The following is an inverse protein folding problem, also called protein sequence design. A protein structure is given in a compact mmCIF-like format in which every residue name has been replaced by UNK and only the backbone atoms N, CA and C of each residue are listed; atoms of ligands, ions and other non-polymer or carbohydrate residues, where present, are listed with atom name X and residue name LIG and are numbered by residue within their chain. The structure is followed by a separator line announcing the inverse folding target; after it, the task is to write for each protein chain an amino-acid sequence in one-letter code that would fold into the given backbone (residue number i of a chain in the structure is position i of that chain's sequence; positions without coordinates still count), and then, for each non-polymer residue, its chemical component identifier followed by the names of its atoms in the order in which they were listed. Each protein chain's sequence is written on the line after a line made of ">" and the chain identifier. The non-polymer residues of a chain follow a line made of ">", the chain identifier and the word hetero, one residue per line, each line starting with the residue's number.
data_IF_775202727853
#
_entry.id   IF_775202727853
#
_cell.length_a   1.000
_cell.length_b   1.000
_cell.length_c   1.000
_cell.angle_alpha   90.00
_cell.angle_beta   90.00
_cell.angle_gamma   90.00
#
_symmetry.space_group_name_H-M   'P 1'
#
loop_
_entity.id
_entity.type
_entity.pdbx_description
1 polymer ?
#
# COMPACT_ATOMS: atom_id res chain seq x y z
N UNK A 1 -19.08 -52.49 26.40
CA UNK A 1 -18.86 -52.58 24.98
C UNK A 1 -18.31 -51.45 24.92
N UNK A 2 -16.93 -50.92 24.74
CA UNK A 2 -15.91 -50.29 23.94
C UNK A 2 -16.58 -48.82 24.50
N UNK A 3 -15.52 -48.62 25.60
CA UNK A 3 -15.26 -47.01 26.35
C UNK A 3 -14.99 -46.24 24.76
N UNK A 4 -14.97 -44.62 25.56
CA UNK A 4 -14.27 -43.41 25.10
C UNK A 4 -12.96 -43.49 24.90
N UNK A 5 -12.15 -43.12 23.46
CA UNK A 5 -11.12 -42.45 23.04
C UNK A 5 -11.24 -41.01 23.03
N UNK A 6 -10.79 -40.07 23.95
CA UNK A 6 -9.84 -38.93 23.84
C UNK A 6 -8.40 -39.52 23.44
N UNK A 7 -8.01 -39.27 22.69
CA UNK A 7 -6.31 -39.57 22.41
C UNK A 7 -5.81 -38.94 21.26
N UNK A 8 -4.81 -37.82 21.34
CA UNK A 8 -3.85 -37.49 20.00
C UNK A 8 -3.42 -38.24 19.06
N UNK A 9 -3.24 -39.71 19.49
CA UNK A 9 -2.80 -40.50 18.40
C UNK A 9 -3.41 -40.76 17.21
N UNK A 10 -4.98 -40.94 17.29
CA UNK A 10 -6.21 -41.17 15.65
C UNK A 10 -5.90 -39.95 14.97
N UNK A 11 -5.60 -38.59 15.28
CA UNK A 11 -5.29 -37.67 14.48
C UNK A 11 -4.21 -37.76 13.71
N UNK A 12 -2.87 -38.69 13.94
CA UNK A 12 -1.73 -38.75 13.43
C UNK A 12 -1.90 -39.34 12.18
N UNK A 13 -2.40 -40.61 12.56
CA UNK A 13 -2.61 -41.56 11.80
C UNK A 13 -3.35 -40.79 10.01
N UNK A 14 -4.00 -39.78 10.57
CA UNK A 14 -5.00 -39.35 8.79
C UNK A 14 -4.06 -39.05 8.45
N UNK A 15 -2.74 -38.10 8.81
CA UNK A 15 -2.19 -37.20 8.21
C UNK A 15 -0.59 -37.49 7.50
N UNK A 16 -0.77 -38.81 7.89
CA UNK A 16 -0.06 -39.57 7.60
C UNK A 16 0.20 -40.48 6.18
N UNK A 17 -1.58 -41.19 6.17
CA UNK A 17 -2.39 -41.44 4.87
C UNK A 17 -1.87 -40.65 3.93
N UNK A 18 -2.17 -39.20 3.66
CA UNK A 18 -1.71 -38.76 2.69
C UNK A 18 -0.66 -38.01 2.11
N UNK A 19 0.51 -38.53 3.07
CA UNK A 19 1.84 -38.45 2.15
C UNK A 19 2.67 -39.63 1.80
N UNK A 20 1.87 -40.64 1.33
CA UNK A 20 2.42 -42.12 1.05
C UNK A 20 2.22 -42.20 -0.57
N UNK A 21 1.72 -41.60 -1.59
CA UNK A 21 2.58 -41.57 -2.65
C UNK A 21 2.79 -41.03 -3.57
N UNK A 22 4.12 -41.42 -4.29
CA UNK A 22 4.68 -40.82 -5.48
C UNK A 22 6.52 -41.10 -5.32
N UNK A 23 6.60 -42.17 -5.93
CA UNK A 23 8.40 -41.70 -6.36
C UNK A 23 8.02 -43.50 -7.51
N UNK A 24 7.74 -43.61 -8.56
CA UNK A 24 8.96 -43.29 -9.67
C UNK A 24 9.15 -44.98 -10.39
N UNK A 25 9.93 -45.09 -11.72
CA UNK A 25 10.55 -44.55 -12.25
C UNK A 25 10.42 -44.95 -14.34
N UNK A 26 11.18 -44.41 -14.79
CA UNK A 26 11.81 -44.46 -15.83
C UNK A 26 11.19 -45.18 -17.27
N UNK A 27 10.78 -45.61 -18.77
CA UNK A 27 11.89 -44.73 -19.94
C UNK A 27 11.15 -44.66 -21.29
N UNK A 28 10.94 -43.74 -21.80
CA UNK A 28 11.56 -44.04 -23.73
C UNK A 28 11.17 -42.73 -24.30
N UNK A 29 11.98 -42.56 -25.51
CA UNK A 29 12.00 -40.95 -26.16
C UNK A 29 11.16 -41.13 -27.02
N UNK A 30 10.45 -39.56 -27.39
CA UNK A 30 10.70 -38.64 -28.65
C UNK A 30 10.43 -37.09 -28.81
N UNK A 31 10.87 -36.66 -29.83
CA UNK A 31 11.40 -34.99 -29.95
C UNK A 31 10.00 -34.61 -29.92
N UNK A 32 10.18 -33.18 -29.30
CA UNK A 32 9.68 -31.94 -30.13
C UNK A 32 10.44 -30.67 -29.44
N UNK A 33 11.55 -30.11 -29.82
CA UNK A 33 12.46 -29.30 -29.51
C UNK A 33 11.41 -27.56 -30.30
N UNK A 34 10.81 -27.11 -29.82
CA UNK A 34 10.48 -25.74 -29.59
C UNK A 34 11.45 -24.94 -28.86
N UNK A 35 12.64 -24.39 -29.03
CA UNK A 35 13.92 -23.48 -28.68
C UNK A 35 12.61 -21.82 -28.07
N UNK A 36 12.61 -22.18 -26.63
CA UNK A 36 12.23 -20.51 -26.63
C UNK A 36 13.03 -20.18 -25.50
N UNK A 37 14.06 -19.31 -26.54
CA UNK A 37 14.33 -17.90 -26.08
C UNK A 37 14.90 -17.94 -24.77
N UNK A 38 16.04 -18.31 -24.21
CA UNK A 38 16.44 -17.65 -22.19
C UNK A 38 16.05 -16.23 -22.84
N UNK A 39 15.40 -15.77 -21.80
CA UNK A 39 15.35 -14.35 -21.45
C UNK A 39 17.16 -14.34 -20.77
N UNK A 40 17.39 -12.97 -21.59
CA UNK A 40 18.80 -12.53 -21.76
C UNK A 40 18.80 -11.89 -20.30
N UNK A 41 19.88 -11.46 -19.92
CA UNK A 41 19.85 -11.17 -18.16
C UNK A 41 19.52 -9.35 -18.70
N UNK A 42 18.32 -9.25 -17.90
CA UNK A 42 18.01 -8.11 -18.09
C UNK A 42 19.14 -7.36 -17.66
N UNK A 43 19.54 -6.49 -18.10
CA UNK A 43 20.47 -5.36 -17.93
C UNK A 43 20.71 -4.59 -16.78
N UNK A 44 21.18 -4.65 -16.03
CA UNK A 44 21.80 -3.80 -14.61
C UNK A 44 20.87 -2.62 -14.74
N UNK A 45 20.01 -1.94 -14.55
CA UNK A 45 19.69 -0.69 -14.60
C UNK A 45 20.49 -0.26 -13.76
N UNK A 46 21.19 1.05 -14.33
CA UNK A 46 22.35 1.74 -14.15
C UNK A 46 21.07 2.72 -12.63
N UNK A 47 21.45 2.22 -11.81
CA UNK A 47 20.23 3.01 -10.37
C UNK A 47 21.17 4.76 -10.78
N UNK A 48 20.49 5.19 -11.68
CA UNK A 48 20.74 6.73 -11.55
C UNK A 48 20.13 7.14 -10.24
N UNK A 49 21.76 7.23 -9.10
CA UNK A 49 21.23 8.23 -7.92
C UNK A 49 20.67 9.14 -8.16
N UNK A 50 19.62 9.16 -7.55
CA UNK A 50 18.81 10.37 -7.13
C UNK A 50 19.43 11.02 -6.44
N UNK A 51 19.72 12.29 -5.92
CA UNK A 51 20.04 13.04 -4.55
C UNK A 51 18.81 13.14 -3.63
N UNK A 52 18.90 12.73 -1.97
CA UNK A 52 17.99 12.86 -1.51
C UNK A 52 17.70 14.46 -1.12
N UNK A 53 16.67 15.31 -1.38
CA UNK A 53 16.50 16.33 -0.93
C UNK A 53 16.26 16.50 0.01
N UNK A 54 16.84 16.74 1.06
CA UNK A 54 17.04 17.47 2.21
C UNK A 54 16.98 19.13 2.45
N UNK A 55 16.20 19.81 3.92
CA UNK A 55 16.27 21.35 3.83
C UNK A 55 17.57 21.06 4.52
N UNK A 56 17.81 22.31 4.46
CA UNK A 56 19.19 22.66 6.02
C UNK A 56 18.95 22.27 7.92
N UNK A 57 17.78 22.09 7.70
CA UNK A 57 17.10 21.28 9.42
C UNK A 57 16.79 19.86 9.00
N UNK A 58 17.18 19.39 7.90
CA UNK A 58 17.44 18.12 8.33
C UNK A 58 16.01 17.22 7.98
N UNK A 59 15.15 17.98 7.30
CA UNK A 59 14.07 18.01 6.83
C UNK A 59 13.29 17.38 5.45
N UNK A 60 12.85 17.03 4.96
CA UNK A 60 12.27 16.69 3.59
C UNK A 60 10.60 17.38 4.01
N UNK A 61 10.56 17.60 2.41
CA UNK A 61 9.14 18.33 2.42
C UNK A 61 8.34 17.63 1.21
N UNK A 62 6.79 17.36 1.20
CA UNK A 62 6.21 16.92 0.26
C UNK A 62 4.99 17.47 0.35
N UNK A 63 4.54 17.10 -0.67
CA UNK A 63 2.46 17.30 -1.06
C UNK A 63 2.02 16.07 -1.41
N UNK A 64 0.46 15.92 -0.61
CA UNK A 64 -0.06 15.14 -0.97
C UNK A 64 -1.54 15.67 -1.35
N UNK A 65 -2.49 15.04 -2.52
CA UNK A 65 -3.86 15.97 -2.74
C UNK A 65 -4.43 14.44 -2.94
N UNK A 66 -5.92 14.38 -2.57
CA UNK A 66 -7.31 13.59 -2.54
C UNK A 66 -8.14 14.17 -2.52
N UNK A 67 -8.58 14.05 -3.59
CA UNK A 67 -10.27 14.62 -3.50
C UNK A 67 -9.85 16.20 -3.38
N UNK A 68 -10.66 16.88 -3.14
CA UNK A 68 -10.01 18.29 -2.25
C UNK A 68 -9.20 18.51 -1.50
N UNK A 69 -8.76 17.43 -0.93
CA UNK A 69 -8.05 17.59 0.50
C UNK A 69 -6.49 17.84 -0.17
N UNK A 70 -5.94 18.84 0.94
CA UNK A 70 -4.45 19.22 0.42
C UNK A 70 -3.36 18.93 1.58
N UNK A 71 -2.86 18.00 1.78
CA UNK A 71 -1.71 18.08 2.74
C UNK A 71 -0.26 18.17 2.20
N UNK A 72 0.17 18.92 3.28
CA UNK A 72 1.67 19.59 3.23
C UNK A 72 2.53 18.56 4.53
N UNK A 73 3.30 17.82 4.21
CA UNK A 73 3.81 16.88 5.03
C UNK A 73 5.57 17.16 5.04
N UNK A 74 5.94 17.03 6.44
CA UNK A 74 7.56 17.32 6.68
C UNK A 74 7.72 15.76 7.46
N UNK A 75 8.57 15.57 7.03
CA UNK A 75 9.32 14.23 7.68
C UNK A 75 10.76 14.90 8.31
N UNK A 76 11.04 14.12 9.53
CA UNK A 76 12.19 14.34 10.09
C UNK A 76 12.96 13.58 10.74
N UNK A 77 14.14 12.10 10.51
CA UNK A 77 14.37 11.55 11.88
C UNK A 77 14.10 11.70 13.36
N UNK A 78 13.25 10.83 13.66
CA UNK A 78 13.11 10.99 15.02
C UNK A 78 12.08 9.69 15.64
N UNK A 79 11.35 9.91 16.59
CA UNK A 79 10.87 9.35 17.45
C UNK A 79 8.92 8.19 16.75
N UNK A 80 8.82 8.55 15.50
CA UNK A 80 7.53 8.27 15.04
C UNK A 80 6.89 9.13 15.38
N UNK A 81 6.71 10.14 16.40
CA UNK A 81 5.12 10.65 16.66
C UNK A 81 4.95 11.77 15.36
N UNK A 82 3.41 11.22 15.01
CA UNK A 82 2.88 11.72 13.91
C UNK A 82 1.96 13.33 14.39
N UNK A 83 2.20 13.70 14.10
CA UNK A 83 1.19 15.94 13.88
C UNK A 83 0.83 15.94 13.22
N UNK A 84 -0.92 16.58 12.99
CA UNK A 84 -1.64 16.33 12.30
C UNK A 84 -2.21 18.04 12.66
N UNK A 85 -2.11 19.15 12.16
CA UNK A 85 -2.18 20.29 12.48
C UNK A 85 -1.99 20.71 13.92
N UNK A 86 -1.11 20.31 14.48
CA UNK A 86 -1.03 20.91 15.90
C UNK A 86 -1.25 19.74 16.58
N UNK A 87 -2.16 18.92 16.27
CA UNK A 87 -2.81 17.76 17.48
C UNK A 87 -2.33 16.26 17.60
N UNK A 88 -2.14 15.34 17.70
CA UNK A 88 -1.90 14.31 17.48
C UNK A 88 -2.93 13.45 16.65
N UNK A 89 -2.22 12.33 16.07
CA UNK A 89 -2.66 11.88 15.18
C UNK A 89 -4.23 10.74 15.52
N UNK A 90 -4.04 10.30 17.11
CA UNK A 90 -5.11 9.43 17.65
C UNK A 90 -6.15 10.56 17.93
N UNK A 91 -6.06 12.00 18.18
CA UNK A 91 -6.90 12.93 18.73
C UNK A 91 -7.65 13.47 17.13
N UNK A 92 -6.72 13.50 15.88
CA UNK A 92 -7.22 13.87 14.69
C UNK A 92 -7.90 13.07 14.19
N UNK A 93 -7.45 11.99 13.86
CA UNK A 93 -8.49 10.90 13.23
C UNK A 93 -9.13 9.76 14.35
N UNK A 94 -10.49 10.30 15.00
CA UNK A 94 -10.42 9.45 15.95
C UNK A 94 -11.12 7.62 15.39
N UNK A 95 -10.89 7.58 13.81
CA UNK A 95 -11.29 6.54 13.39
C UNK A 95 -10.33 5.46 12.80
N UNK A 96 -10.00 4.17 13.38
CA UNK A 96 -8.51 3.51 13.77
C UNK A 96 -8.02 3.07 12.24
N UNK A 97 -9.23 2.80 11.21
CA UNK A 97 -8.87 2.23 9.78
C UNK A 97 -8.11 3.72 9.25
N UNK A 98 -8.53 5.02 9.90
CA UNK A 98 -7.69 6.26 9.31
C UNK A 98 -5.92 6.18 9.54
N UNK A 99 -5.85 6.19 11.03
CA UNK A 99 -4.68 6.03 11.44
C UNK A 99 -4.07 4.79 10.58
N UNK A 100 -4.36 3.83 10.73
CA UNK A 100 -3.75 2.14 9.95
C UNK A 100 -3.11 2.89 8.03
N UNK A 101 -4.59 3.39 7.91
CA UNK A 101 -3.81 4.02 6.56
C UNK A 101 -2.75 4.51 6.31
N UNK A 102 -2.72 5.70 7.15
CA UNK A 102 -1.28 6.63 7.19
C UNK A 102 -0.25 5.66 7.71
N UNK A 103 -0.42 4.50 8.50
CA UNK A 103 0.53 4.20 8.65
C UNK A 103 1.40 2.84 7.67
N UNK A 104 0.75 2.26 6.74
CA UNK A 104 1.06 1.81 5.60
C UNK A 104 2.40 1.82 5.02
N UNK A 105 2.69 3.01 4.76
CA UNK A 105 3.79 3.30 4.49
C UNK A 105 5.39 3.34 4.97
N UNK A 106 5.11 3.19 5.88
CA UNK A 106 6.23 3.23 6.83
C UNK A 106 6.38 1.16 6.97
N UNK A 107 5.11 0.93 7.01
CA UNK A 107 5.29 -0.57 6.85
C UNK A 107 6.06 -1.17 5.86
N UNK A 108 5.68 -1.04 4.37
CA UNK A 108 6.35 -1.03 3.21
C UNK A 108 7.82 -0.74 3.37
N UNK A 109 8.21 0.16 3.82
CA UNK A 109 9.25 0.97 3.86
C UNK A 109 10.38 0.02 5.12
N UNK A 110 9.63 -0.53 5.72
CA UNK A 110 10.42 -1.39 7.13
C UNK A 110 10.87 -0.25 7.96
N UNK A 111 10.43 1.28 7.80
CA UNK A 111 11.09 2.10 8.62
C UNK A 111 10.58 2.55 9.74
N UNK A 112 9.13 1.66 10.01
CA UNK A 112 8.35 1.92 11.42
C UNK A 112 9.30 2.50 12.37
N UNK A 113 8.64 3.27 13.35
CA UNK A 113 9.24 4.67 14.37
C UNK A 113 10.55 5.31 14.57
N UNK A 114 11.02 5.43 12.96
CA UNK A 114 12.22 6.38 12.46
C UNK A 114 12.09 7.23 12.09
N UNK A 115 10.93 7.89 11.56
CA UNK A 115 10.59 9.47 11.63
C UNK A 115 9.59 9.80 12.05
N UNK A 116 9.41 11.39 12.21
CA UNK A 116 8.67 12.32 12.96
C UNK A 116 8.21 13.04 12.08
N UNK A 117 6.54 12.89 11.82
CA UNK A 117 5.55 13.91 10.62
C UNK A 117 5.18 14.55 11.00
N UNK A 118 5.42 15.67 10.77
CA UNK A 118 4.90 17.11 10.79
C UNK A 118 3.59 17.12 9.47
N UNK A 119 2.31 17.40 9.66
CA UNK A 119 1.68 17.61 8.94
C UNK A 119 0.38 18.84 8.83
N UNK A 120 0.39 19.66 8.41
CA UNK A 120 -0.85 20.44 7.91
C UNK A 120 -1.88 19.97 6.62
N UNK A 121 -3.03 20.22 7.08
CA UNK A 121 -3.89 19.65 5.97
C UNK A 121 -5.56 20.61 6.51
N UNK A 122 -5.14 20.81 4.77
CA UNK A 122 -6.54 21.60 4.80
C UNK A 122 -7.34 21.07 3.57
N UNK A 123 -8.90 21.11 3.61
CA UNK A 123 -9.83 20.82 2.59
C UNK A 123 -10.31 19.44 2.87
N UNK A 124 -11.30 18.87 2.29
CA UNK A 124 -11.63 17.47 1.97
C UNK A 124 -12.53 17.51 3.80
N UNK A 125 -12.41 15.85 3.84
CA UNK A 125 -13.09 15.69 5.42
C UNK A 125 -12.22 14.70 5.45
N UNK A 126 -12.43 14.02 6.57
CA UNK A 126 -11.23 13.22 7.43
C UNK A 126 -10.76 12.07 6.20
N UNK A 127 -11.64 11.31 5.77
CA UNK A 127 -10.90 10.30 4.57
C UNK A 127 -10.23 11.05 3.98
N UNK A 128 -10.60 11.94 2.95
CA UNK A 128 -9.93 12.51 1.75
C UNK A 128 -8.54 12.81 2.14
N UNK A 129 -8.21 13.39 3.45
CA UNK A 129 -7.64 13.83 4.08
C UNK A 129 -6.51 13.28 4.32
N UNK A 130 -6.98 11.72 5.31
CA UNK A 130 -5.95 10.60 5.74
C UNK A 130 -4.91 10.07 4.11
N UNK A 131 -5.85 9.97 3.23
CA UNK A 131 -5.51 9.66 2.09
C UNK A 131 -4.45 10.38 1.77
N UNK A 132 -4.46 11.98 1.78
CA UNK A 132 -3.99 12.84 1.09
C UNK A 132 -2.50 13.27 1.72
N UNK A 133 -2.31 12.77 3.44
CA UNK A 133 -1.42 12.39 4.12
C UNK A 133 -0.11 11.07 3.75
N UNK A 134 -0.92 10.02 3.82
CA UNK A 134 -0.61 9.07 3.63
C UNK A 134 0.54 9.12 2.04
N UNK A 135 -0.29 10.01 1.10
CA UNK A 135 0.33 9.74 -0.80
C UNK A 135 1.67 11.08 -0.02
N UNK A 136 1.42 12.27 0.90
CA UNK A 136 2.40 12.93 1.04
C UNK A 136 3.68 12.43 1.91
N UNK A 137 3.33 11.38 2.65
CA UNK A 137 4.41 10.65 3.62
C UNK A 137 5.21 9.91 2.46
N UNK A 138 4.86 9.30 1.47
CA UNK A 138 5.13 8.31 0.72
C UNK A 138 6.28 8.96 -0.40
N UNK A 139 5.91 10.25 -0.46
CA UNK A 139 6.68 11.07 -1.30
C UNK A 139 7.97 12.02 -0.87
N UNK A 140 7.25 12.21 0.59
CA UNK A 140 8.99 12.96 1.52
C UNK A 140 9.33 11.85 1.64
N UNK A 141 9.07 10.48 2.06
CA UNK A 141 10.22 9.11 2.53
C UNK A 141 11.19 8.90 0.89
N UNK A 142 10.45 8.73 -0.18
CA UNK A 142 11.48 9.00 -1.17
C UNK A 142 12.62 9.68 -1.24
N UNK A 143 12.14 11.47 -1.51
CA UNK A 143 13.08 12.35 -1.42
C UNK A 143 14.01 12.27 -0.27
N UNK A 144 13.84 11.69 0.77
CA UNK A 144 14.67 10.99 2.12
C UNK A 144 15.67 10.29 1.74
N UNK A 145 14.92 9.35 1.65
CA UNK A 145 16.04 8.06 0.90
C UNK A 145 15.00 7.32 -0.79
N UNK A 146 15.84 8.19 -1.29
CA UNK A 146 15.55 7.73 -2.90
C UNK A 146 16.18 6.19 -3.42
N UNK A 147 16.55 5.19 -2.80
CA UNK A 147 16.22 3.68 -2.41
C UNK A 147 14.77 2.98 -2.27
N UNK A 148 13.99 3.99 -2.22
CA UNK A 148 12.77 3.57 -1.04
C UNK A 148 11.70 3.68 -2.08
N UNK A 149 12.58 3.90 -3.09
CA UNK A 149 11.26 4.50 -4.59
C UNK A 149 10.50 3.13 -5.10
N UNK A 150 11.39 2.02 -5.39
CA UNK A 150 10.79 0.38 -5.94
C UNK A 150 10.01 -0.14 -5.81
N UNK A 151 9.99 -0.36 -3.69
CA UNK A 151 8.70 -0.54 -3.11
C UNK A 151 7.76 0.38 -3.11
N UNK A 152 7.28 1.39 -2.99
CA UNK A 152 6.64 1.86 -3.08
C UNK A 152 5.70 2.68 -4.01
N UNK A 153 6.52 1.91 -5.07
CA UNK A 153 5.68 2.45 -6.53
C UNK A 153 5.03 0.90 -6.71
N UNK A 154 5.69 -0.06 -6.18
CA UNK A 154 5.13 -1.66 -6.86
C UNK A 154 3.65 -2.10 -5.70
N UNK A 155 3.59 -1.02 -5.04
CA UNK A 155 2.48 -0.92 -3.59
C UNK A 155 1.45 -0.12 -4.13
N UNK A 156 1.72 0.85 -5.21
CA UNK A 156 1.25 1.95 -5.85
C UNK A 156 0.89 3.36 -4.92
N UNK A 157 1.51 3.77 -3.92
CA UNK A 157 1.57 4.69 -2.71
C UNK A 157 1.83 6.16 -3.49
N UNK A 158 2.60 5.68 -4.39
CA UNK A 158 3.21 7.17 -5.52
C UNK A 158 2.52 7.72 -6.25
N UNK A 159 1.49 6.79 -6.38
CA UNK A 159 0.25 7.39 -8.02
C UNK A 159 -0.84 8.28 -7.04
N UNK A 160 -0.82 9.02 -7.35
CA UNK A 160 -1.60 9.85 -7.20
C UNK A 160 -3.29 8.96 -7.37
N UNK A 161 -4.32 9.46 -6.18
CA UNK A 161 -5.35 8.68 -6.68
C UNK A 161 -6.46 10.09 -7.37
N UNK A 162 -6.62 9.70 -8.58
CA UNK A 162 -7.24 10.53 -9.52
C UNK A 162 -8.52 11.14 -9.61
N UNK A 163 -9.53 10.17 -8.65
CA UNK A 163 -10.93 9.94 -8.59
C UNK A 163 -11.25 11.16 -7.91
N UNK A 164 -12.15 12.07 -8.81
CA UNK A 164 -12.95 13.42 -8.02
C UNK A 164 -14.32 12.94 -7.94
N UNK A 165 -15.24 14.18 -7.16
CA UNK A 165 -16.81 14.05 -7.77
C UNK A 165 -16.93 14.50 -8.91
N UNK A 166 -18.10 13.70 -9.49
CA UNK A 166 -18.80 14.16 -11.00
C UNK A 166 -19.37 15.28 -10.94
N UNK A 167 -19.55 16.20 -11.49
CA UNK A 167 -20.43 17.19 -11.37
C UNK A 167 -22.25 16.91 -11.64
N UNK A 168 -22.48 17.49 -11.09
CA UNK A 168 -24.05 17.32 -11.73
C UNK A 168 -24.26 17.61 -13.14
N UNK A 169 -24.95 16.52 -13.90
CA UNK A 169 -25.53 16.83 -15.05
C UNK A 169 -26.96 17.43 -15.02
N UNK A 170 -27.33 17.98 -15.94
CA UNK A 170 -28.98 18.72 -16.62
C UNK A 170 -29.69 17.67 -16.64
N UNK A 171 -31.08 17.71 -16.14
CA UNK A 171 -31.81 16.27 -16.62
C UNK A 171 -31.45 15.36 -15.70
N UNK A 172 -30.93 15.02 -14.71
CA UNK A 172 -30.69 14.29 -13.68
C UNK A 172 -30.67 14.60 -12.11
N UNK A 173 -31.37 13.65 -11.41
CA UNK A 173 -31.58 13.63 -9.80
C UNK A 173 -29.69 13.66 -9.74
N UNK A 174 -28.71 13.22 -9.25
CA UNK A 174 -27.37 13.17 -9.41
C UNK A 174 -26.30 13.18 -10.86
N UNK A 175 -25.38 12.97 -10.71
CA UNK A 175 -24.03 12.82 -11.84
C UNK A 175 -24.55 11.49 -12.53
N UNK A 176 -25.25 10.92 -11.98
CA UNK A 176 -25.75 9.49 -12.82
C UNK A 176 -26.83 8.84 -12.82
N UNK A 177 -27.94 9.35 -11.26
CA UNK A 177 -28.55 9.00 -11.49
C UNK A 177 -30.03 9.50 -11.89
N UNK A 178 -30.61 8.86 -12.56
CA UNK A 178 -31.91 9.21 -13.68
C UNK A 178 -32.79 9.60 -12.66
N UNK A 179 -34.27 10.34 -13.58
CA UNK A 179 -35.51 9.75 -13.48
C UNK A 179 -36.07 9.16 -13.44
N UNK A 180 -37.07 8.36 -12.78
CA UNK A 180 -38.20 7.01 -13.49
C UNK A 180 -38.21 7.71 -14.54
N UNK A 181 -38.01 6.71 -16.05
CA UNK A 181 -38.45 6.75 -17.29
C UNK A 181 -40.15 6.05 -17.18
N UNK A 182 -41.14 6.90 -17.53
CA UNK A 182 -42.52 6.07 -17.74
C UNK A 182 -42.65 6.02 -19.50
N UNK A 183 -42.59 4.79 -20.21
CA UNK A 183 -42.33 4.13 -21.68
C UNK A 183 -44.22 3.76 -21.78
N UNK A 184 -45.02 5.08 -21.66
CA UNK A 184 -46.28 5.04 -22.54
C UNK A 184 -45.98 5.07 -24.37
#
# INVERSE_FOLDING_TARGET
>A
MAEEKKTLEDLGEAVAAAAAEAEAPAETAEADEAEVAAPEPVVEAELTVVEPQIDDLGRSYATGKRKDAVARVWIKPGNGKIVVNGRDIETYFARPVLRMMINQPFGIAERADQYDVSCTVKGGGLSGQAGAVRHGISKALVLYEPSLRPPLKKEGFLTRDSRVVERKKYGRKKARRSFQFSKR
#
